data_IF_388444111275
#
_entry.id   IF_388444111275
#
_cell.length_a   1.000
_cell.length_b   1.000
_cell.length_c   1.000
_cell.angle_alpha   90.00
_cell.angle_beta   90.00
_cell.angle_gamma   90.00
#
_symmetry.space_group_name_H-M   'P 1'
#
loop_
_entity.id
_entity.type
_entity.pdbx_description
1 polymer ?
#
# COMPACT_ATOMS: atom_id res chain seq x y z
N UNK A 1 -7.91 -3.75 -32.13
CA UNK A 1 -8.40 -3.85 -30.97
C UNK A 1 -7.79 -3.26 -29.66
N UNK A 2 -8.94 -2.78 -28.99
CA UNK A 2 -8.88 -1.55 -27.90
C UNK A 2 -8.14 -2.32 -26.35
N UNK A 3 -7.50 -2.22 -25.75
CA UNK A 3 -6.95 -2.71 -24.38
C UNK A 3 -7.71 -1.51 -23.10
N UNK A 4 -8.32 -1.92 -22.05
CA UNK A 4 -8.32 -0.98 -21.30
C UNK A 4 -8.11 -1.49 -19.88
N UNK A 5 -7.06 -0.87 -19.18
CA UNK A 5 -6.76 -1.48 -17.71
C UNK A 5 -7.97 -0.67 -16.15
N UNK A 6 -8.13 -0.92 -15.42
CA UNK A 6 -9.06 -0.35 -14.26
C UNK A 6 -8.38 -0.73 -13.26
N UNK A 7 -7.99 0.35 -12.53
CA UNK A 7 -7.38 0.42 -10.84
C UNK A 7 -8.39 1.19 -10.23
N UNK A 8 -8.36 0.07 -9.15
CA UNK A 8 -9.63 0.78 -8.02
C UNK A 8 -8.30 0.47 -6.85
N UNK A 9 -8.75 2.03 -6.18
CA UNK A 9 -7.81 2.21 -4.51
C UNK A 9 -9.12 2.44 -3.43
N UNK A 10 -8.77 1.69 -2.35
CA UNK A 10 -9.56 1.48 -1.04
C UNK A 10 -8.73 2.12 -0.10
N UNK A 11 -9.37 2.27 0.74
CA UNK A 11 -8.80 2.83 2.49
C UNK A 11 -7.79 1.57 3.11
N UNK A 12 -7.00 1.28 3.37
CA UNK A 12 -6.00 0.83 3.96
C UNK A 12 -6.76 -0.31 4.99
N UNK A 13 -8.13 -0.42 5.77
CA UNK A 13 -8.39 -0.67 6.55
C UNK A 13 -9.57 -1.55 6.32
N UNK A 14 -9.90 -2.07 4.59
CA UNK A 14 -10.53 -2.97 3.86
C UNK A 14 -9.25 -3.74 3.31
N UNK A 15 -9.17 -4.92 3.61
CA UNK A 15 -8.40 -6.03 3.70
C UNK A 15 -9.09 -6.33 1.71
N UNK A 16 -7.80 -6.52 0.93
CA UNK A 16 -8.32 -7.06 -0.73
C UNK A 16 -9.10 -8.43 -0.43
N UNK A 17 -10.17 -8.48 -1.10
CA UNK A 17 -10.83 -9.75 -1.33
C UNK A 17 -10.20 -10.54 -2.28
N UNK A 18 -9.64 -10.04 -3.12
CA UNK A 18 -9.12 -11.22 -4.30
C UNK A 18 -7.82 -11.53 -3.70
N UNK A 19 -7.66 -12.72 -4.16
CA UNK A 19 -5.99 -13.25 -4.33
C UNK A 19 -5.01 -12.67 -5.23
N UNK A 20 -3.70 -12.11 -4.79
CA UNK A 20 -2.54 -11.67 -5.29
C UNK A 20 -1.90 -12.71 -5.48
N UNK A 21 -1.92 -12.46 -7.15
CA UNK A 21 -1.39 -13.58 -8.05
C UNK A 21 0.18 -13.22 -8.05
N UNK A 22 0.74 -11.84 -8.01
CA UNK A 22 1.86 -11.96 -8.57
C UNK A 22 3.24 -11.54 -7.47
N UNK A 23 3.09 -12.74 -6.61
CA UNK A 23 4.29 -12.68 -6.01
C UNK A 23 5.30 -13.00 -5.58
N UNK A 24 6.14 -13.46 -6.84
CA UNK A 24 7.17 -13.30 -7.55
C UNK A 24 7.87 -11.95 -7.71
N UNK A 25 7.09 -10.83 -8.15
CA UNK A 25 7.44 -9.63 -7.60
C UNK A 25 7.60 -8.69 -6.42
N UNK A 26 7.14 -9.38 -5.37
CA UNK A 26 7.21 -8.73 -3.72
C UNK A 26 8.66 -7.86 -2.98
N UNK A 27 9.21 -9.05 -3.69
CA UNK A 27 10.76 -8.81 -3.20
C UNK A 27 11.87 -7.51 -3.96
N UNK A 28 11.22 -7.31 -5.34
CA UNK A 28 11.49 -6.00 -5.96
C UNK A 28 10.79 -5.14 -5.82
N UNK A 29 9.80 -4.54 -5.15
CA UNK A 29 9.26 -3.87 -5.32
C UNK A 29 9.26 -2.88 -3.38
N UNK A 30 9.18 -1.41 -3.90
CA UNK A 30 9.78 -0.68 -2.33
C UNK A 30 8.40 -0.94 -1.72
N UNK A 31 8.53 -0.55 -0.57
CA UNK A 31 7.43 -0.72 1.18
C UNK A 31 5.95 -0.39 0.26
N UNK A 32 6.02 0.79 -0.06
CA UNK A 32 4.43 1.24 -1.15
C UNK A 32 3.97 0.42 -2.04
N UNK A 33 4.48 -0.03 -3.01
CA UNK A 33 4.21 -1.26 -3.94
C UNK A 33 3.64 -2.58 -2.99
N UNK A 34 4.51 -3.13 -2.13
CA UNK A 34 4.43 -4.12 -1.05
C UNK A 34 3.01 -3.55 -0.77
N UNK A 35 2.98 -2.52 -0.41
CA UNK A 35 0.98 -2.27 0.46
C UNK A 35 0.34 -2.26 -0.31
N UNK A 36 0.35 -1.81 -2.01
CA UNK A 36 -0.42 -2.25 -2.45
C UNK A 36 -1.19 -3.34 -3.19
N UNK A 37 0.09 -4.20 -3.16
CA UNK A 37 0.34 -5.70 -3.41
C UNK A 37 -0.26 -6.56 -2.12
N UNK A 38 -0.87 -5.74 -1.11
CA UNK A 38 -1.78 -6.82 0.03
C UNK A 38 -0.57 -7.03 1.17
N UNK A 39 1.06 -6.92 0.91
CA UNK A 39 1.88 -6.87 2.26
C UNK A 39 1.37 -6.10 3.47
N UNK A 40 1.15 -7.12 4.60
CA UNK A 40 1.13 -6.94 5.61
C UNK A 40 2.29 -7.24 6.91
N UNK A 41 2.52 -6.32 7.71
CA UNK A 41 3.67 -6.90 8.94
C UNK A 41 2.95 -7.74 9.71
N UNK A 42 1.53 -8.11 10.06
CA UNK A 42 1.04 -8.84 10.57
C UNK A 42 -0.01 -8.86 10.61
N UNK A 43 -0.76 -9.98 11.52
CA UNK A 43 -2.59 -10.06 11.17
C UNK A 43 -2.94 -8.59 11.75
N UNK A 44 -2.47 -7.81 12.50
CA UNK A 44 -3.24 -6.55 12.97
C UNK A 44 -2.52 -5.43 11.81
N UNK A 45 -2.06 -5.62 10.54
CA UNK A 45 -1.46 -4.19 10.26
C UNK A 45 -2.25 -3.52 9.24
N UNK A 46 -3.82 -3.89 9.01
CA UNK A 46 -5.03 -3.38 8.75
C UNK A 46 -5.95 -2.54 9.70
N UNK A 47 -5.58 -3.38 11.15
CA UNK A 47 -6.92 -2.79 12.07
C UNK A 47 -5.97 -1.72 13.44
N UNK A 48 -4.67 -2.28 13.20
CA UNK A 48 -4.02 -1.56 14.35
C UNK A 48 -2.30 -0.99 13.30
N UNK A 49 -2.56 -0.12 12.51
CA UNK A 49 -1.19 -0.13 11.60
C UNK A 49 -0.16 0.68 12.56
N UNK A 50 1.16 0.15 12.23
CA UNK A 50 2.07 1.17 13.36
C UNK A 50 2.78 2.16 11.98
N UNK A 51 3.86 2.69 12.17
CA UNK A 51 4.30 3.61 10.70
C UNK A 51 4.97 2.86 9.71
N UNK A 52 5.40 1.62 10.48
CA UNK A 52 6.12 0.29 8.86
C UNK A 52 4.97 0.02 8.12
N UNK A 53 3.17 0.49 9.19
CA UNK A 53 2.19 -0.69 8.00
C UNK A 53 1.88 0.45 7.13
N UNK A 54 2.28 1.94 6.97
CA UNK A 54 1.83 3.26 6.51
C UNK A 54 3.37 3.59 5.84
N UNK A 55 4.07 2.83 4.89
CA UNK A 55 4.94 3.58 4.00
C UNK A 55 5.04 4.76 3.55
N UNK A 56 3.49 5.22 3.01
CA UNK A 56 3.59 6.22 2.11
C UNK A 56 3.67 7.24 3.12
N UNK A 57 3.01 7.60 4.52
CA UNK A 57 3.00 8.24 5.69
C UNK A 57 4.87 9.18 5.44
N UNK A 58 5.62 8.28 5.90
CA UNK A 58 6.85 9.04 5.70
C UNK A 58 7.29 9.47 4.21
N UNK A 59 7.61 8.18 3.18
CA UNK A 59 7.91 9.05 2.30
C UNK A 59 7.21 10.32 1.60
N UNK A 60 5.82 10.65 1.53
CA UNK A 60 5.45 11.84 1.59
C UNK A 60 5.91 13.36 2.51
N UNK A 61 6.05 12.84 3.64
CA UNK A 61 6.67 13.58 4.46
C UNK A 61 8.30 14.16 3.83
N UNK A 62 9.14 13.00 3.92
CA UNK A 62 10.63 13.64 3.22
C UNK A 62 10.35 14.34 1.12
N UNK A 63 9.32 13.86 0.90
CA UNK A 63 9.73 14.51 -0.64
C UNK A 63 8.45 15.77 -0.82
N UNK A 64 7.30 15.83 0.06
CA UNK A 64 6.57 16.59 -0.07
C UNK A 64 6.19 17.66 1.12
N UNK A 65 7.03 17.74 2.09
CA UNK A 65 6.50 18.33 3.36
C UNK A 65 6.12 18.01 4.46
N UNK A 66 6.18 18.38 5.87
CA UNK A 66 4.96 18.14 6.72
C UNK A 66 3.28 17.83 6.32
N UNK A 67 2.96 19.39 6.04
CA UNK A 67 2.07 19.53 5.45
C UNK A 67 1.45 18.70 4.40
N UNK A 68 2.02 17.86 3.76
CA UNK A 68 1.68 16.83 2.73
C UNK A 68 0.81 15.34 3.62
N UNK A 69 0.89 15.52 4.91
CA UNK A 69 0.54 14.57 6.02
C UNK A 69 -0.32 15.17 7.33
N UNK A 70 -0.95 16.43 7.15
CA UNK A 70 -1.86 16.78 8.04
C UNK A 70 -3.00 15.93 7.97
N UNK A 71 -3.54 15.84 9.31
CA UNK A 71 -4.99 14.94 9.79
C UNK A 71 -5.82 15.16 8.98
#
# INVERSE_FOLDING_TARGET
IRKVLFYGYSYRWLRPRDDMTVGHLIDQCDPIRQQLLGASTGGMGYTSPQDRDVPLKPWLREHLGVEAVAP
#
